data_IF_271358192891
#
_entry.id   IF_271358192891
#
_cell.length_a   1.000
_cell.length_b   1.000
_cell.length_c   1.000
_cell.angle_alpha   90.00
_cell.angle_beta   90.00
_cell.angle_gamma   90.00
#
_symmetry.space_group_name_H-M   'P 1'
#
loop_
_entity.id
_entity.type
_entity.pdbx_description
1 polymer ?
#
# COMPACT_ATOMS: atom_id res chain seq x y z
N UNK A 1 7.22 -4.34 -23.52
CA UNK A 1 7.95 -4.14 -22.70
C UNK A 1 8.21 -2.32 -22.34
N UNK A 2 7.83 -1.97 -21.14
CA UNK A 2 8.06 -0.40 -20.70
C UNK A 2 7.44 0.23 -19.28
N UNK A 3 8.46 -0.69 -18.84
CA UNK A 3 8.23 -0.51 -17.30
C UNK A 3 9.73 0.85 -17.25
N UNK A 4 8.93 1.74 -17.60
CA UNK A 4 9.95 3.40 -17.44
C UNK A 4 9.51 3.52 -15.78
N UNK A 5 10.48 4.07 -14.50
CA UNK A 5 10.70 4.31 -13.52
C UNK A 5 9.51 4.48 -12.95
N UNK A 6 8.33 3.88 -12.25
CA UNK A 6 7.21 4.70 -11.58
C UNK A 6 7.37 6.40 -11.07
N UNK A 7 6.86 7.13 -11.19
CA UNK A 7 7.00 8.72 -11.47
C UNK A 7 8.35 9.40 -10.72
N UNK A 8 9.51 10.19 -10.62
CA UNK A 8 10.15 11.17 -9.45
C UNK A 8 9.52 11.84 -8.69
N UNK A 9 7.85 11.59 -8.93
CA UNK A 9 6.88 12.04 -7.45
C UNK A 9 6.88 11.53 -6.05
N UNK A 10 6.72 12.40 -5.36
CA UNK A 10 6.93 11.99 -3.65
C UNK A 10 5.52 12.45 -3.54
N UNK A 11 4.20 12.43 -4.37
CA UNK A 11 2.92 12.29 -4.06
C UNK A 11 2.56 11.15 -3.51
N UNK A 12 1.69 10.48 -2.62
CA UNK A 12 1.76 9.48 -1.63
C UNK A 12 1.03 8.75 -2.66
N UNK A 13 -0.56 9.40 -3.20
CA UNK A 13 -1.30 9.22 -4.21
C UNK A 13 -1.05 8.96 -5.51
N UNK A 14 -0.32 9.73 -6.30
CA UNK A 14 0.32 9.20 -7.67
C UNK A 14 1.29 7.62 -7.61
N UNK A 15 1.84 7.37 -6.31
CA UNK A 15 3.22 6.23 -5.95
C UNK A 15 1.98 5.28 -5.82
N UNK A 16 1.05 5.27 -4.90
CA UNK A 16 -0.11 4.43 -4.88
C UNK A 16 -1.29 3.79 -6.53
N UNK A 17 -1.25 4.49 -7.25
CA UNK A 17 -2.16 4.58 -8.38
C UNK A 17 -0.88 4.23 -9.31
N UNK A 18 0.45 4.25 -9.43
CA UNK A 18 1.36 4.00 -10.58
C UNK A 18 1.68 2.57 -9.76
N UNK A 19 1.93 1.94 -8.90
CA UNK A 19 1.95 0.89 -8.26
C UNK A 19 0.89 0.20 -8.55
N UNK A 20 -0.54 0.32 -8.66
CA UNK A 20 -1.63 -0.54 -8.61
C UNK A 20 -1.89 -0.49 -7.45
N UNK A 21 -1.90 -0.11 -6.27
CA UNK A 21 -2.26 -0.37 -4.70
C UNK A 21 -4.01 -0.31 -4.75
N UNK A 22 -4.63 0.66 -5.83
CA UNK A 22 -5.52 1.02 -5.79
C UNK A 22 -6.80 -0.32 -6.56
N UNK A 23 -5.89 -1.14 -7.26
CA UNK A 23 -6.12 -2.57 -7.76
C UNK A 23 -6.75 -3.47 -6.91
N UNK A 24 -6.31 -3.23 -6.01
CA UNK A 24 -6.98 -4.16 -4.68
C UNK A 24 -7.90 -3.70 -3.27
N UNK A 25 -6.55 -2.14 -3.23
CA UNK A 25 -7.84 -1.56 -1.33
C UNK A 25 -8.30 -0.39 -2.51
N UNK A 26 -9.46 -0.25 -1.35
CA UNK A 26 -10.12 1.09 -1.56
C UNK A 26 -9.90 2.16 -0.79
N UNK A 27 -9.52 3.27 -1.34
CA UNK A 27 -9.72 4.80 -0.73
C UNK A 27 -10.43 5.71 -1.44
N UNK A 28 -10.98 6.70 -0.75
CA UNK A 28 -11.92 7.49 -0.96
C UNK A 28 -12.68 7.11 -2.13
N UNK A 29 -13.49 5.82 -1.94
CA UNK A 29 -14.03 5.38 -2.85
C UNK A 29 -13.78 4.74 -4.64
N UNK A 30 -12.44 4.90 -4.91
CA UNK A 30 -11.58 4.78 -5.67
C UNK A 30 -11.39 3.28 -5.35
N UNK A 31 -11.00 2.40 -6.24
CA UNK A 31 -10.51 1.08 -6.31
C UNK A 31 -12.01 -0.01 -5.92
N UNK A 32 -10.89 -1.57 -5.35
CA UNK A 32 -11.67 -2.78 -5.18
C UNK A 32 -11.40 -3.04 -3.83
N UNK A 33 -12.44 -3.18 -3.17
CA UNK A 33 -12.11 -4.03 -1.48
C UNK A 33 -12.20 -5.48 -1.63
N UNK A 34 -10.32 -5.77 -2.10
CA UNK A 34 -10.21 -6.97 -1.85
C UNK A 34 -9.21 -7.02 -1.00
N UNK A 35 -8.15 -6.48 -0.91
CA UNK A 35 -7.33 -6.28 0.54
C UNK A 35 -8.34 -5.08 1.62
N UNK A 36 -7.58 -4.57 3.05
CA UNK A 36 -8.11 -3.70 3.82
C UNK A 36 -8.40 -2.63 3.17
N UNK A 37 -9.25 -1.66 3.31
CA UNK A 37 -9.56 -0.57 3.45
C UNK A 37 -8.01 0.66 3.79
N UNK A 38 -8.13 1.40 3.16
CA UNK A 38 -6.99 2.70 3.35
C UNK A 38 -7.85 3.58 4.12
N UNK A 39 -9.07 3.99 4.16
CA UNK A 39 -9.91 4.59 4.60
C UNK A 39 -10.00 4.48 6.04
N UNK A 40 -9.23 5.38 7.10
CA UNK A 40 -9.60 5.59 8.85
C UNK A 40 -8.22 4.25 8.92
N UNK A 41 -7.24 3.85 7.98
CA UNK A 41 -6.68 2.99 8.52
C UNK A 41 -5.38 3.23 9.55
N UNK A 42 -5.39 4.63 9.20
CA UNK A 42 -4.26 5.07 10.61
C UNK A 42 -4.92 5.23 11.67
N UNK A 43 -6.37 4.68 12.01
CA UNK A 43 -6.88 4.36 13.09
C UNK A 43 -6.79 3.19 13.74
N UNK A 44 -6.49 2.05 12.50
CA UNK A 44 -6.69 0.46 12.88
C UNK A 44 -4.83 0.16 12.75
N UNK A 45 -4.07 1.20 12.66
CA UNK A 45 -2.43 0.46 12.73
C UNK A 45 -1.93 1.49 12.59
N UNK A 46 -0.46 1.18 12.87
CA UNK A 46 0.62 2.14 12.51
C UNK A 46 1.20 2.18 11.86
N UNK A 47 2.62 3.04 11.42
CA UNK A 47 3.07 3.41 10.41
C UNK A 47 4.54 1.95 10.07
N UNK A 48 4.94 1.36 11.06
CA UNK A 48 5.59 -0.07 11.22
C UNK A 48 4.64 -1.00 10.69
N UNK A 49 3.27 -1.64 10.89
CA UNK A 49 3.06 -2.32 10.15
C UNK A 49 2.52 -1.94 8.94
N UNK A 50 2.42 -1.06 8.40
CA UNK A 50 2.34 -0.41 7.05
C UNK A 50 3.01 -0.40 6.13
N UNK A 51 4.30 -0.12 6.92
CA UNK A 51 5.71 -0.75 6.21
C UNK A 51 6.04 -2.06 5.76
N UNK A 52 5.78 -2.94 7.25
CA UNK A 52 6.15 -4.49 7.30
C UNK A 52 5.43 -4.64 6.07
N UNK A 53 3.81 -4.50 6.17
CA UNK A 53 3.15 -5.22 5.07
C UNK A 53 3.31 -5.04 3.45
N UNK A 54 3.67 -3.55 3.49
CA UNK A 54 4.14 -3.41 2.06
C UNK A 54 5.64 -3.83 1.61
N UNK A 55 6.79 -4.19 2.63
CA UNK A 55 7.75 -4.61 2.13
C UNK A 55 7.89 -6.16 2.07
N UNK A 56 7.20 -6.49 2.90
CA UNK A 56 7.02 -8.22 3.65
C UNK A 56 5.34 -8.10 3.35
N UNK A 57 4.24 -8.46 2.73
CA UNK A 57 2.91 -8.44 2.46
C UNK A 57 2.45 -10.37 2.96
N UNK A 58 3.86 -11.12 3.23
CA UNK A 58 2.83 -12.35 3.87
C UNK A 58 3.51 -12.34 5.33
N UNK A 59 4.37 -11.59 5.79
CA UNK A 59 4.73 -11.49 7.51
C UNK A 59 3.07 -11.79 8.21
N UNK A 60 2.25 -11.18 7.35
CA UNK A 60 0.77 -11.05 8.09
C UNK A 60 -0.25 -11.00 7.50
N UNK A 61 -1.37 -11.28 7.46
CA UNK A 61 -2.84 -10.99 7.48
C UNK A 61 -3.44 -9.98 7.77
N UNK A 62 -3.92 -8.74 7.32
CA UNK A 62 -4.84 -7.93 8.20
C UNK A 62 -6.25 -8.70 8.64
N UNK A 63 -6.83 -8.56 10.20
CA UNK A 63 -8.04 -9.46 10.46
C UNK A 63 -9.35 -9.33 9.47
N UNK A 64 -9.67 -10.49 9.27
CA UNK A 64 -10.58 -10.61 7.90
C UNK A 64 -10.53 -10.81 6.86
N UNK A 65 -9.02 -10.94 6.74
CA UNK A 65 -8.50 -11.08 5.26
C UNK A 65 -7.62 -11.91 5.10
N UNK A 66 -7.47 -13.01 5.94
CA UNK A 66 -6.49 -13.99 5.69
C UNK A 66 -6.56 -14.99 5.06
N UNK A 67 -7.91 -15.25 3.95
CA UNK A 67 -7.32 -16.16 2.74
C UNK A 67 -7.16 -15.17 1.55
N UNK A 68 -6.49 -14.11 1.94
CA UNK A 68 -6.64 -12.91 0.78
C UNK A 68 -4.80 -12.87 1.19
N UNK A 69 -4.22 -13.31 2.01
CA UNK A 69 -2.64 -13.27 2.32
C UNK A 69 -1.98 -13.79 1.15
N UNK A 70 -1.12 -13.49 0.78
CA UNK A 70 -0.05 -13.35 -0.24
C UNK A 70 -1.02 -13.10 -2.14
N UNK A 71 -1.93 -12.54 -2.07
CA UNK A 71 -2.09 -11.49 -3.02
C UNK A 71 -1.69 -10.29 -2.80
N UNK A 72 -1.30 -9.30 -2.29
CA UNK A 72 -0.38 -8.56 -2.11
C UNK A 72 1.00 -8.91 -2.52
N UNK A 73 1.41 -8.45 -4.09
CA UNK A 73 2.67 -8.97 -4.26
C UNK A 73 4.18 -8.46 -3.71
N UNK A 74 4.92 -9.06 -3.50
CA UNK A 74 6.35 -9.14 -3.16
C UNK A 74 7.24 -8.29 -3.59
N UNK A 75 6.72 -7.22 -4.45
CA UNK A 75 7.55 -6.53 -5.61
C UNK A 75 7.66 -5.12 -4.90
N UNK A 76 7.08 -4.72 -3.77
CA UNK A 76 7.11 -3.50 -3.94
C UNK A 76 8.59 -2.80 -3.50
N UNK A 77 8.83 -3.57 -2.30
CA UNK A 77 9.99 -3.59 -1.90
C UNK A 77 11.61 -3.50 -2.66
N UNK A 78 11.36 -3.75 -4.42
CA UNK A 78 12.09 -3.51 -4.97
C UNK A 78 11.72 -2.06 -6.14
N UNK A 79 10.51 -2.28 -6.23
CA UNK A 79 9.87 -0.93 -7.13
C UNK A 79 9.66 0.46 -5.92
N UNK A 80 9.29 0.57 -5.35
CA UNK A 80 9.52 1.60 -4.26
C UNK A 80 10.77 1.70 -3.88
N UNK A 81 11.29 3.50 -3.75
CA UNK A 81 12.52 3.91 -3.74
C UNK A 81 11.83 4.87 -1.69
N UNK A 82 12.88 4.05 -0.77
CA UNK A 82 12.76 4.41 0.50
C UNK A 82 11.91 5.90 0.64
N UNK A 83 12.04 6.92 0.19
CA UNK A 83 11.49 8.21 0.24
C UNK A 83 10.32 7.75 -0.31
N UNK A 84 9.72 7.10 -1.45
CA UNK A 84 8.66 6.46 -1.84
C UNK A 84 7.40 5.67 -0.75
N UNK A 85 8.15 5.21 -0.17
CA UNK A 85 7.87 4.00 0.38
C UNK A 85 7.47 5.07 1.55
N UNK A 86 8.25 5.41 2.25
CA UNK A 86 8.18 6.27 3.66
C UNK A 86 6.85 7.78 3.05
N UNK A 87 7.07 8.32 1.93
CA UNK A 87 5.46 8.91 1.89
C UNK A 87 4.58 7.92 1.73
N UNK A 88 3.83 7.17 1.47
CA UNK A 88 3.01 6.10 1.34
C UNK A 88 2.26 5.98 2.63
N UNK A 89 3.51 5.42 3.41
CA UNK A 89 3.17 4.70 4.67
C UNK A 89 2.73 6.33 5.81
N UNK A 90 3.79 7.20 6.01
CA UNK A 90 3.68 8.63 6.77
C UNK A 90 1.57 8.93 6.45
N UNK A 91 1.72 8.95 4.74
CA UNK A 91 -0.25 8.97 3.71
C UNK A 91 -0.94 8.16 4.65
N UNK A 92 -0.88 7.18 4.28
CA UNK A 92 -1.39 6.13 4.99
C UNK A 92 -2.00 5.99 6.74
N UNK A 93 -0.93 6.02 7.34
CA UNK A 93 -0.68 6.18 8.73
C UNK A 93 -1.61 7.64 9.38
N UNK A 94 -1.64 8.37 8.56
CA UNK A 94 -2.57 9.93 8.57
C UNK A 94 -3.52 9.93 7.88
N UNK A 95 -4.09 8.83 7.72
CA UNK A 95 -5.90 8.36 7.66
C UNK A 95 -6.70 8.29 8.18
N UNK A 96 -7.31 8.88 8.80
CA UNK A 96 -7.67 8.47 10.58
C UNK A 96 -9.40 8.78 9.97
#
# INVERSE_FOLDING_TARGET
GAGGPATASTDPLEIMRANACLGCHVFNEEGIQLGPSFDGIGARVDADYIRESILDPAAGAAGGFENMTGLMPPIFGNQLTASQLEAVVQFLVNQR
#
